data_IF_988471511870
#
_entry.id   IF_988471511870
#
_cell.length_a   1.000
_cell.length_b   1.000
_cell.length_c   1.000
_cell.angle_alpha   90.00
_cell.angle_beta   90.00
_cell.angle_gamma   90.00
#
_symmetry.space_group_name_H-M   'P 1'
#
loop_
_entity.id
_entity.type
_entity.pdbx_description
1 polymer ?
#
# COMPACT_ATOMS: atom_id res chain seq x y z
N UNK A 1 -24.95 -2.21 8.56
CA UNK A 1 -24.99 -3.16 9.52
C UNK A 1 -24.02 -4.30 8.81
N UNK A 2 -24.90 -5.26 7.74
CA UNK A 2 -24.64 -6.34 6.99
C UNK A 2 -23.11 -6.22 6.39
N UNK A 3 -23.01 -5.23 5.82
CA UNK A 3 -21.81 -4.59 5.28
C UNK A 3 -20.07 -5.10 6.23
N UNK A 4 -20.57 -4.09 6.97
CA UNK A 4 -19.44 -4.14 8.27
C UNK A 4 -19.13 -5.95 8.79
N UNK A 5 -20.40 -6.74 9.07
CA UNK A 5 -20.01 -7.95 9.22
C UNK A 5 -19.24 -8.75 8.15
N UNK A 6 -19.53 -8.28 6.85
CA UNK A 6 -19.19 -9.36 5.86
C UNK A 6 -17.12 -8.71 5.94
N UNK A 7 -17.06 -7.44 5.80
CA UNK A 7 -15.93 -6.97 5.76
C UNK A 7 -14.77 -7.62 7.28
N UNK A 8 -15.67 -7.58 8.76
CA UNK A 8 -14.90 -7.84 9.52
C UNK A 8 -14.71 -9.81 9.21
N UNK A 9 -15.77 -10.39 8.62
CA UNK A 9 -15.95 -12.13 8.50
C UNK A 9 -14.47 -11.68 7.39
N UNK A 10 -14.70 -11.49 6.28
CA UNK A 10 -13.42 -12.09 5.34
C UNK A 10 -12.08 -10.85 6.08
N UNK A 11 -12.01 -10.31 7.14
CA UNK A 11 -11.04 -9.57 7.68
C UNK A 11 -10.48 -10.63 8.26
N UNK A 12 -11.15 -11.38 8.94
CA UNK A 12 -10.85 -12.54 9.76
C UNK A 12 -10.33 -13.96 9.04
N UNK A 13 -11.07 -14.24 8.36
CA UNK A 13 -10.76 -15.24 7.64
C UNK A 13 -9.24 -15.29 6.82
N UNK A 14 -9.17 -13.80 6.60
CA UNK A 14 -7.71 -13.54 5.50
C UNK A 14 -6.70 -13.57 6.71
N UNK A 15 -6.75 -13.31 8.07
CA UNK A 15 -6.12 -13.06 9.16
C UNK A 15 -5.19 -14.86 9.39
N UNK A 16 -6.84 -15.48 9.79
CA UNK A 16 -6.86 -16.87 10.12
C UNK A 16 -6.30 -17.70 8.90
N UNK A 17 -5.90 -17.63 7.55
CA UNK A 17 -5.33 -18.10 6.12
C UNK A 17 -4.02 -17.82 6.51
N UNK A 18 -3.46 -16.39 6.82
CA UNK A 18 -1.96 -16.35 6.69
C UNK A 18 -1.45 -16.49 8.10
N UNK A 19 -2.11 -16.25 9.13
CA UNK A 19 -1.91 -17.52 10.42
C UNK A 19 -0.78 -18.71 10.13
N UNK A 20 -2.27 -19.29 9.91
CA UNK A 20 -1.92 -21.03 10.05
C UNK A 20 -0.73 -21.32 8.63
N UNK A 21 -0.53 -20.10 7.21
CA UNK A 21 0.60 -20.55 6.63
C UNK A 21 1.59 -20.07 7.55
N UNK A 22 1.56 -18.85 8.15
CA UNK A 22 3.21 -18.50 9.01
C UNK A 22 3.02 -19.99 10.46
N UNK A 23 2.47 -20.32 10.81
CA UNK A 23 3.00 -21.68 11.80
C UNK A 23 3.15 -22.77 11.35
N UNK A 24 2.47 -23.57 10.22
CA UNK A 24 2.83 -24.59 9.40
C UNK A 24 4.16 -24.49 9.10
N UNK A 25 4.95 -23.43 8.58
CA UNK A 25 6.02 -23.06 7.34
C UNK A 25 7.11 -23.07 8.95
N UNK A 26 6.58 -22.20 9.97
CA UNK A 26 7.30 -21.73 10.97
C UNK A 26 7.69 -22.54 12.31
N UNK A 27 7.28 -23.56 12.40
CA UNK A 27 7.60 -24.36 13.61
C UNK A 27 8.19 -24.02 14.79
N UNK A 28 7.83 -23.45 15.69
CA UNK A 28 8.90 -23.34 17.16
C UNK A 28 9.15 -21.86 17.20
N UNK A 29 8.40 -21.14 16.40
CA UNK A 29 8.21 -19.21 16.38
C UNK A 29 7.39 -18.96 18.23
N UNK A 30 8.13 -17.94 18.91
CA UNK A 30 7.85 -17.33 19.27
C UNK A 30 7.36 -16.10 19.72
N UNK A 31 6.41 -15.50 20.53
CA UNK A 31 5.84 -14.14 20.23
C UNK A 31 7.01 -13.38 19.56
N UNK A 32 7.82 -13.18 19.98
CA UNK A 32 8.58 -12.07 19.83
C UNK A 32 9.48 -12.44 18.29
N UNK A 33 9.57 -13.77 17.98
CA UNK A 33 10.13 -14.19 16.74
C UNK A 33 8.72 -13.79 15.35
N UNK A 34 7.66 -13.99 15.55
CA UNK A 34 6.64 -13.64 15.01
C UNK A 34 6.42 -12.12 15.06
N UNK A 35 6.26 -11.35 15.91
CA UNK A 35 6.80 -9.91 16.01
C UNK A 35 7.44 -9.24 14.89
N UNK A 36 8.50 -10.31 15.31
CA UNK A 36 10.08 -9.43 14.18
C UNK A 36 9.52 -9.79 13.08
N UNK A 37 9.13 -10.95 12.84
CA UNK A 37 8.54 -11.21 11.28
C UNK A 37 7.43 -10.24 10.50
N UNK A 38 6.49 -9.75 11.12
CA UNK A 38 5.26 -9.23 10.91
C UNK A 38 5.96 -7.74 10.83
N UNK A 39 6.71 -7.31 11.68
CA UNK A 39 7.23 -5.84 11.39
C UNK A 39 8.03 -5.62 10.20
N UNK A 40 9.16 -7.02 9.86
CA UNK A 40 9.80 -7.19 8.45
C UNK A 40 8.65 -7.12 7.33
N UNK A 41 7.45 -7.86 7.54
CA UNK A 41 6.55 -8.30 6.16
C UNK A 41 5.87 -6.38 6.33
N UNK A 42 5.79 -5.82 7.44
CA UNK A 42 4.92 -4.63 7.25
C UNK A 42 6.06 -3.91 6.57
N UNK A 43 7.42 -3.99 7.10
CA UNK A 43 7.99 -2.42 6.52
C UNK A 43 8.49 -2.69 4.98
N UNK A 44 8.64 -4.00 4.38
CA UNK A 44 8.34 -4.27 3.09
C UNK A 44 7.17 -4.35 2.45
N UNK A 45 6.11 -4.58 2.50
CA UNK A 45 4.79 -4.04 2.30
C UNK A 45 4.76 -2.76 1.94
N UNK A 46 5.24 -1.71 2.96
CA UNK A 46 5.64 -0.04 2.76
C UNK A 46 6.41 0.41 1.92
N UNK A 47 7.24 -0.11 1.81
CA UNK A 47 8.60 -0.04 0.51
C UNK A 47 7.51 -0.31 -0.81
N UNK A 48 7.24 -1.40 -0.87
CA UNK A 48 7.20 -2.26 -2.34
C UNK A 48 5.29 -1.44 -2.42
N UNK A 49 4.63 -0.44 -1.75
CA UNK A 49 3.61 0.08 -1.63
C UNK A 49 3.43 1.19 -2.93
N UNK A 50 4.61 1.96 -3.23
CA UNK A 50 4.30 2.93 -4.34
C UNK A 50 4.46 2.23 -5.63
N UNK A 51 5.20 1.24 -5.86
CA UNK A 51 5.51 0.61 -6.93
C UNK A 51 4.22 -1.02 -7.53
N UNK A 52 3.85 -1.90 -6.45
CA UNK A 52 2.48 -1.64 -6.78
C UNK A 52 0.86 -0.66 -7.08
N UNK A 53 1.30 0.23 -6.81
CA UNK A 53 0.41 1.20 -6.54
C UNK A 53 0.80 2.15 -8.75
N UNK A 54 1.95 1.67 -8.59
CA UNK A 54 2.14 2.24 -9.66
C UNK A 54 2.01 1.34 -10.98
N UNK A 55 2.07 0.05 -10.65
CA UNK A 55 1.72 -1.15 -11.86
C UNK A 55 0.20 -1.38 -11.61
N UNK A 56 -0.56 -1.15 -11.04
CA UNK A 56 -2.12 -1.37 -10.62
C UNK A 56 -2.79 -0.49 -11.50
N UNK A 57 -2.04 0.61 -11.48
CA UNK A 57 -2.99 1.74 -11.53
C UNK A 57 -2.31 2.41 -13.07
N UNK A 58 -1.20 1.85 -13.82
CA UNK A 58 -0.62 2.12 -14.97
C UNK A 58 -0.23 3.28 -15.01
N UNK A 59 0.49 4.22 -13.90
CA UNK A 59 1.26 5.18 -13.45
C UNK A 59 2.33 5.85 -14.66
N UNK A 60 2.41 6.39 -15.35
CA UNK A 60 3.08 6.86 -16.43
C UNK A 60 3.69 8.39 -16.01
N UNK A 61 4.52 8.64 -15.38
CA UNK A 61 5.53 9.88 -15.56
C UNK A 61 5.40 10.63 -16.75
N UNK A 62 4.89 11.88 -16.94
CA UNK A 62 4.95 12.58 -18.41
C UNK A 62 5.99 13.84 -18.23
N UNK A 63 6.45 14.05 -19.28
CA UNK A 63 7.28 15.25 -18.90
C UNK A 63 6.29 16.66 -20.04
N UNK A 64 6.44 17.52 -19.21
CA UNK A 64 6.08 18.99 -19.73
C UNK A 64 5.62 19.02 -21.51
N UNK A 65 6.20 18.47 -21.97
CA UNK A 65 6.14 18.56 -23.70
C UNK A 65 5.05 17.36 -23.86
N UNK A 66 5.30 16.15 -22.99
CA UNK A 66 4.30 15.46 -23.77
C UNK A 66 2.74 15.60 -23.01
N UNK A 67 2.33 16.57 -22.04
CA UNK A 67 1.33 16.63 -21.39
C UNK A 67 1.48 18.01 -20.96
N UNK A 68 1.53 19.43 -21.94
CA UNK A 68 1.53 20.68 -21.47
C UNK A 68 0.15 21.19 -20.44
N UNK A 69 -1.00 21.01 -20.75
CA UNK A 69 -2.07 21.09 -20.25
C UNK A 69 -2.05 20.76 -18.65
N UNK A 70 -2.42 19.75 -18.78
CA UNK A 70 -1.81 18.99 -16.98
C UNK A 70 -0.40 19.54 -16.45
N UNK A 71 0.73 19.93 -17.15
CA UNK A 71 1.58 20.51 -16.10
C UNK A 71 1.54 21.90 -15.87
N UNK A 72 0.47 22.56 -16.45
CA UNK A 72 -0.22 24.12 -16.01
C UNK A 72 -0.86 23.96 -15.78
N UNK A 73 -2.22 23.01 -15.37
CA UNK A 73 -3.67 22.95 -14.28
C UNK A 73 -3.03 22.92 -12.77
N UNK A 74 -1.10 21.77 -12.65
CA UNK A 74 -0.51 21.59 -11.68
C UNK A 74 0.19 22.58 -11.01
N UNK A 75 0.40 23.53 -11.97
CA UNK A 75 1.26 24.72 -11.86
C UNK A 75 0.52 25.87 -10.96
N UNK A 76 -0.71 26.02 -11.22
CA UNK A 76 -2.05 26.81 -11.25
C UNK A 76 -2.34 26.94 -9.81
N UNK A 77 -2.64 25.31 -9.36
CA UNK A 77 -2.75 25.34 -8.15
C UNK A 77 -1.74 24.96 -7.21
N UNK A 78 -0.22 24.68 -7.52
CA UNK A 78 0.79 24.61 -6.56
C UNK A 78 0.76 25.93 -6.35
N UNK A 79 0.99 27.32 -7.00
CA UNK A 79 0.68 28.67 -7.08
C UNK A 79 -0.26 28.47 -5.88
N UNK A 80 -1.40 28.43 -5.97
CA UNK A 80 -2.09 29.25 -5.07
C UNK A 80 -2.16 28.66 -3.82
N UNK A 81 -1.62 27.04 -3.78
CA UNK A 81 -1.47 26.32 -2.74
C UNK A 81 -0.10 26.94 -1.76
N UNK A 82 0.69 27.85 -2.54
CA UNK A 82 1.76 28.28 -2.10
C UNK A 82 2.88 27.07 -2.15
N UNK A 83 3.10 25.81 -2.82
CA UNK A 83 3.85 24.70 -2.47
C UNK A 83 4.40 24.73 -4.15
N UNK A 84 5.58 23.64 -3.69
CA UNK A 84 6.66 23.43 -4.88
C UNK A 84 5.67 22.59 -5.88
N UNK A 85 5.56 22.48 -7.08
CA UNK A 85 5.28 21.58 -8.23
C UNK A 85 5.80 19.71 -7.68
N UNK A 86 4.50 19.09 -7.77
CA UNK A 86 5.64 17.47 -7.26
C UNK A 86 6.09 17.23 -8.64
#
# INVERSE_FOLDING_TARGET
MWLQIRMYLLLGVMFAIVYSVAVVFLPGGGFLFYGVLASGMLLLQYLIGPRMIKWSMGIRYVTPEEAPELHQMVDELAQAAGIKKP
#
